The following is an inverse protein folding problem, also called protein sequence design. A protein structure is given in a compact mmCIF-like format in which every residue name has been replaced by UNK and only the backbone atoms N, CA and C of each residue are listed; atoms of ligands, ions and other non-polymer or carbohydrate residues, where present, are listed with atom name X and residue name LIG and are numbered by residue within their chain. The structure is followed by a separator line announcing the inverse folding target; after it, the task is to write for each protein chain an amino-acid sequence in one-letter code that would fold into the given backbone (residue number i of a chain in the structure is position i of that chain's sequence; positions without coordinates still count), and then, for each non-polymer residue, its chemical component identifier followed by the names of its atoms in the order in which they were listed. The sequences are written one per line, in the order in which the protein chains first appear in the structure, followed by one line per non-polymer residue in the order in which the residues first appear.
data_IF_629955715753
#
_entry.id   IF_629955715753
#
_cell.length_a   1.000
_cell.length_b   1.000
_cell.length_c   1.000
_cell.angle_alpha   90.00
_cell.angle_beta   90.00
_cell.angle_gamma   90.00
#
_symmetry.space_group_name_H-M   'P 1'
#
loop_
_entity.id
_entity.type
_entity.pdbx_description
1 polymer ?
#
# COMPACT_ATOMS: atom_id res chain seq x y z
N UNK A 1 51.94 -14.66 -15.25
CA UNK A 1 51.78 -14.16 -16.61
C UNK A 1 50.33 -14.51 -17.41
N UNK A 2 49.46 -13.84 -16.38
CA UNK A 2 49.05 -12.32 -16.61
C UNK A 2 48.14 -12.15 -18.14
N UNK A 3 47.09 -12.33 -18.88
CA UNK A 3 46.78 -11.43 -19.01
C UNK A 3 45.10 -11.32 -19.03
N UNK A 4 44.73 -10.21 -17.86
CA UNK A 4 42.93 -9.73 -18.31
C UNK A 4 42.81 -9.29 -19.76
N UNK A 5 41.41 -9.85 -19.47
CA UNK A 5 40.55 -9.09 -20.65
C UNK A 5 40.20 -8.37 -19.90
N UNK A 6 40.36 -6.95 -19.87
CA UNK A 6 39.22 -5.86 -19.16
C UNK A 6 38.34 -5.90 -20.64
N UNK A 7 37.19 -6.02 -19.12
CA UNK A 7 35.71 -5.84 -19.25
C UNK A 7 35.33 -4.15 -19.65
N UNK A 8 35.60 -3.64 -21.10
CA UNK A 8 35.15 -1.95 -21.10
C UNK A 8 33.95 -2.46 -21.09
N UNK A 9 33.36 -1.84 -19.57
CA UNK A 9 31.86 -1.26 -19.45
C UNK A 9 31.99 0.03 -20.81
N UNK A 10 30.38 0.05 -21.28
CA UNK A 10 30.13 1.13 -22.42
C UNK A 10 30.09 2.06 -21.26
N UNK A 11 30.57 3.12 -22.39
CA UNK A 11 30.89 4.69 -21.90
C UNK A 11 29.62 4.85 -21.37
N UNK A 12 29.22 5.66 -19.81
CA UNK A 12 28.11 6.66 -19.29
C UNK A 12 28.76 7.67 -19.73
N UNK A 13 27.51 8.10 -20.76
CA UNK A 13 27.74 9.19 -21.20
C UNK A 13 26.52 10.07 -20.38
N UNK A 14 27.19 10.99 -19.21
CA UNK A 14 26.52 12.22 -18.96
C UNK A 14 26.48 12.92 -20.15
N UNK A 15 25.34 13.19 -20.58
CA UNK A 15 24.88 14.54 -20.47
C UNK A 15 23.51 14.83 -21.15
N UNK A 16 22.45 15.26 -21.37
CA UNK A 16 21.34 15.87 -22.41
C UNK A 16 20.04 16.18 -21.40
N UNK A 17 19.69 17.05 -21.09
CA UNK A 17 18.49 17.37 -21.09
C UNK A 17 17.34 16.43 -21.44
N UNK A 18 16.46 15.38 -20.99
CA UNK A 18 16.30 14.28 -21.61
C UNK A 18 14.71 14.74 -21.76
N UNK A 19 14.06 15.96 -21.47
CA UNK A 19 13.01 16.44 -20.99
C UNK A 19 12.44 16.49 -22.58
N UNK A 20 10.67 16.12 -22.86
CA UNK A 20 9.55 15.92 -24.12
C UNK A 20 9.77 17.37 -24.22
N UNK A 21 9.56 18.32 -25.28
CA UNK A 21 9.12 19.65 -25.30
C UNK A 21 8.33 19.42 -27.02
N UNK A 22 6.78 20.08 -26.97
CA UNK A 22 6.27 20.13 -27.82
C UNK A 22 5.02 19.52 -27.66
N UNK A 23 4.21 19.57 -28.62
CA UNK A 23 3.02 18.30 -28.85
C UNK A 23 3.57 17.03 -29.50
N UNK A 24 2.95 16.15 -29.08
CA UNK A 24 3.67 14.58 -29.13
C UNK A 24 2.64 13.99 -30.01
N UNK A 25 3.50 13.31 -31.54
CA UNK A 25 2.30 12.84 -32.77
C UNK A 25 2.86 11.35 -33.00
N UNK A 26 3.88 11.16 -32.13
CA UNK A 26 4.14 9.65 -32.69
C UNK A 26 4.68 9.04 -31.40
N UNK A 27 5.03 8.18 -30.64
CA UNK A 27 5.83 7.55 -29.48
C UNK A 27 5.62 5.43 -30.33
N UNK A 28 6.88 5.42 -30.27
CA UNK A 28 7.38 3.95 -29.88
C UNK A 28 7.83 3.43 -28.80
N UNK A 29 7.54 2.56 -27.86
CA UNK A 29 7.68 1.84 -27.02
C UNK A 29 8.50 0.95 -27.59
N UNK A 30 9.60 0.19 -26.91
CA UNK A 30 10.41 -1.72 -26.50
C UNK A 30 10.36 -2.01 -25.60
N UNK A 31 9.85 -2.98 -25.18
CA UNK A 31 9.65 -3.03 -24.07
C UNK A 31 10.32 -5.06 -23.81
N UNK A 32 11.31 -4.97 -23.30
CA UNK A 32 12.28 -6.27 -23.54
C UNK A 32 12.50 -6.37 -21.60
N UNK A 33 11.90 -7.81 -21.53
CA UNK A 33 11.50 -8.44 -20.15
C UNK A 33 12.88 -9.72 -19.61
N UNK A 34 13.33 -9.53 -20.99
CA UNK A 34 14.47 -10.43 -20.57
C UNK A 34 15.64 -9.60 -19.15
N UNK A 35 15.50 -10.52 -18.09
CA UNK A 35 16.65 -10.12 -17.12
C UNK A 35 17.48 -11.40 -16.25
N UNK A 36 17.90 -10.92 -14.97
CA UNK A 36 18.71 -11.46 -14.41
C UNK A 36 17.84 -12.69 -14.13
N UNK A 37 17.95 -13.99 -14.44
CA UNK A 37 17.11 -15.27 -14.30
C UNK A 37 17.48 -16.15 -15.28
N UNK A 38 16.99 -17.67 -14.96
CA UNK A 38 16.97 -18.73 -15.73
C UNK A 38 16.31 -18.00 -17.52
N UNK A 39 17.29 -18.64 -17.83
CA UNK A 39 17.46 -18.67 -19.48
C UNK A 39 16.05 -18.95 -20.42
N UNK A 40 15.27 -17.86 -20.75
CA UNK A 40 13.87 -17.90 -21.82
C UNK A 40 13.50 -18.72 -22.39
N UNK A 41 12.57 -19.72 -22.49
CA UNK A 41 12.22 -20.35 -23.29
C UNK A 41 12.28 -20.14 -24.71
N UNK A 42 12.23 -21.18 -25.98
CA UNK A 42 12.36 -20.38 -27.16
C UNK A 42 10.95 -20.09 -27.80
N UNK A 43 10.04 -20.58 -27.39
CA UNK A 43 8.52 -19.77 -27.66
C UNK A 43 8.41 -18.23 -26.59
N UNK A 44 8.83 -18.39 -25.43
CA UNK A 44 8.82 -17.22 -24.67
C UNK A 44 8.66 -15.83 -25.11
N UNK A 45 7.22 -15.04 -25.22
CA UNK A 45 7.44 -13.66 -25.21
C UNK A 45 8.46 -12.83 -24.75
N UNK A 46 9.91 -11.97 -25.19
CA UNK A 46 10.60 -11.43 -24.88
C UNK A 46 10.53 -10.04 -24.86
N UNK A 47 10.31 -9.26 -26.10
CA UNK A 47 10.03 -8.10 -26.04
C UNK A 47 8.43 -7.98 -27.04
N UNK A 48 8.22 -6.68 -27.02
CA UNK A 48 7.48 -5.69 -26.91
C UNK A 48 7.39 -4.60 -27.53
N UNK A 49 7.33 -4.31 -29.15
CA UNK A 49 7.22 -3.32 -29.33
C UNK A 49 5.44 -2.19 -29.90
N UNK A 50 5.18 -0.99 -29.05
CA UNK A 50 4.05 -0.68 -28.94
C UNK A 50 4.84 0.31 -30.07
N UNK A 51 3.64 0.58 -31.00
CA UNK A 51 4.16 1.95 -31.95
C UNK A 51 2.45 3.14 -32.10
N UNK A 52 2.25 3.87 -31.42
CA UNK A 52 1.26 4.67 -31.67
C UNK A 52 1.11 6.15 -32.19
N UNK A 53 0.19 6.44 -32.81
CA UNK A 53 0.59 7.72 -33.99
C UNK A 53 -0.84 8.38 -34.00
N UNK A 54 -0.16 9.72 -33.45
CA UNK A 54 -1.67 10.42 -34.03
C UNK A 54 -2.11 10.57 -35.79
N UNK A 55 -3.44 10.23 -35.52
CA UNK A 55 -4.40 9.56 -37.08
C UNK A 55 -3.39 8.78 -37.47
N UNK A 56 -2.91 7.87 -37.19
CA UNK A 56 -1.93 6.77 -37.69
C UNK A 56 -2.57 5.07 -37.15
N UNK A 57 -2.90 5.55 -35.82
CA UNK A 57 -3.56 4.30 -34.85
C UNK A 57 -2.44 3.52 -34.15
N UNK A 58 -2.83 2.46 -33.67
CA UNK A 58 -1.64 1.63 -32.66
C UNK A 58 -1.23 0.30 -33.42
N UNK A 59 0.07 -0.08 -33.19
CA UNK A 59 0.66 -1.39 -33.39
C UNK A 59 1.62 -1.99 -32.47
N UNK A 60 0.87 -3.03 -32.65
CA UNK A 60 1.96 -3.76 -31.56
C UNK A 60 2.67 -5.18 -32.18
N UNK A 61 4.04 -5.15 -31.92
CA UNK A 61 4.26 -6.10 -32.66
C UNK A 61 5.24 -7.32 -31.58
N UNK A 62 5.21 -8.02 -31.37
CA UNK A 62 5.54 -9.39 -30.59
C UNK A 62 7.10 -10.15 -30.69
N UNK A 63 7.45 -10.48 -30.15
CA UNK A 63 9.17 -11.23 -30.67
C UNK A 63 8.94 -12.36 -29.48
N UNK A 64 9.61 -13.66 -29.64
CA UNK A 64 9.80 -14.58 -28.72
C UNK A 64 11.48 -14.65 -28.91
N UNK A 65 12.42 -14.77 -27.74
CA UNK A 65 13.32 -15.70 -27.62
C UNK A 65 14.43 -15.98 -28.35
N UNK A 66 15.01 -15.88 -28.58
CA UNK A 66 16.43 -15.81 -30.05
C UNK A 66 17.29 -16.89 -29.57
N UNK A 67 17.03 -17.60 -28.50
CA UNK A 67 18.31 -18.71 -28.01
C UNK A 67 19.41 -18.08 -28.23
N UNK A 68 20.48 -18.75 -28.87
CA UNK A 68 22.10 -18.45 -29.21
C UNK A 68 22.31 -17.18 -30.03
N UNK A 69 21.24 -16.96 -30.58
CA UNK A 69 22.12 -15.98 -31.18
C UNK A 69 21.42 -14.32 -30.54
N UNK A 70 20.08 -14.56 -29.54
CA UNK A 70 20.21 -12.96 -28.62
C UNK A 70 19.40 -11.94 -29.31
N UNK A 71 18.86 -12.31 -30.66
CA UNK A 71 18.23 -12.06 -31.56
C UNK A 71 16.40 -12.57 -31.90
N UNK A 72 15.92 -11.64 -30.86
CA UNK A 72 14.68 -11.72 -31.22
C UNK A 72 13.60 -11.57 -32.42
N UNK A 73 13.09 -13.16 -32.63
CA UNK A 73 12.41 -13.44 -33.46
C UNK A 73 10.92 -13.38 -33.67
N UNK A 74 10.36 -12.27 -34.64
CA UNK A 74 9.34 -12.02 -34.55
C UNK A 74 7.89 -13.23 -34.86
N UNK A 75 7.08 -12.70 -33.17
CA UNK A 75 6.07 -13.66 -33.19
C UNK A 75 4.65 -13.54 -34.44
N UNK A 76 4.81 -12.17 -33.96
CA UNK A 76 3.68 -11.44 -34.89
C UNK A 76 3.25 -9.69 -34.63
N UNK A 77 2.22 -9.63 -35.26
CA UNK A 77 2.19 -7.86 -35.74
C UNK A 77 0.60 -8.00 -35.50
N UNK A 78 0.08 -6.88 -34.97
CA UNK A 78 -1.16 -6.72 -35.15
C UNK A 78 -1.63 -4.98 -34.49
N UNK A 79 -2.85 -4.65 -35.45
CA UNK A 79 -3.29 -3.23 -34.99
C UNK A 79 -4.05 -3.48 -33.79
N UNK A 80 -3.80 -2.73 -32.81
CA UNK A 80 -4.97 -2.29 -31.95
C UNK A 80 -5.67 -0.98 -32.34
N UNK A 81 -7.21 -1.88 -32.45
CA UNK A 81 -8.54 -0.75 -32.64
C UNK A 81 -8.25 0.15 -31.39
N UNK A 82 -8.31 1.36 -31.93
CA UNK A 82 -8.53 2.37 -30.78
C UNK A 82 -9.30 4.17 -31.73
N UNK A 83 -9.96 5.26 -31.05
CA UNK A 83 -10.46 5.60 -31.56
C UNK A 83 -9.70 7.04 -31.30
N UNK A 84 -9.80 8.22 -32.19
CA UNK A 84 -8.74 9.30 -31.81
C UNK A 84 -8.87 9.65 -30.58
N UNK A 85 -9.84 9.63 -29.68
CA UNK A 85 -9.86 10.47 -28.26
C UNK A 85 -8.84 9.47 -27.62
N UNK A 86 -9.34 8.11 -27.63
CA UNK A 86 -8.10 7.59 -26.63
C UNK A 86 -6.81 7.50 -27.09
N UNK A 87 -6.54 7.23 -28.55
CA UNK A 87 -5.27 7.78 -28.65
C UNK A 87 -4.41 9.38 -28.30
N UNK A 88 -5.46 10.01 -28.31
CA UNK A 88 -4.87 10.95 -28.10
C UNK A 88 -4.88 11.59 -26.41
N UNK A 89 -5.81 10.75 -25.45
CA UNK A 89 -5.76 11.03 -23.92
C UNK A 89 -4.15 9.65 -23.67
N UNK A 90 -3.87 8.56 -24.62
CA UNK A 90 -2.86 8.46 -23.81
C UNK A 90 -1.64 9.15 -24.70
N UNK A 91 -1.35 10.06 -26.11
CA UNK A 91 -0.46 10.50 -25.97
C UNK A 91 -0.06 11.95 -25.26
N UNK A 92 -1.18 12.50 -24.50
CA UNK A 92 -1.10 13.45 -24.02
C UNK A 92 -0.80 12.90 -22.45
N UNK A 93 -1.17 11.52 -22.02
CA UNK A 93 -0.65 11.06 -20.75
C UNK A 93 0.56 11.10 -20.70
N UNK A 94 1.72 10.51 -21.98
CA UNK A 94 3.23 10.07 -22.15
C UNK A 94 3.77 11.70 -21.97
N UNK A 95 3.42 12.96 -22.66
CA UNK A 95 3.74 14.07 -23.26
C UNK A 95 3.59 14.40 -21.81
N UNK A 96 2.47 14.38 -20.46
CA UNK A 96 3.32 14.77 -19.61
C UNK A 96 4.16 14.54 -18.87
N UNK A 97 3.89 13.10 -18.58
CA UNK A 97 5.24 11.78 -17.86
C UNK A 97 6.27 12.32 -17.84
N UNK A 98 6.62 12.61 -19.25
CA UNK A 98 8.07 12.96 -19.49
C UNK A 98 8.44 14.55 -20.00
N UNK A 99 7.77 15.46 -19.76
CA UNK A 99 8.05 16.99 -19.70
C UNK A 99 8.50 17.48 -18.69
N UNK A 100 9.07 16.79 -17.69
CA UNK A 100 9.61 16.95 -16.71
C UNK A 100 11.03 16.16 -16.59
N UNK A 101 12.20 16.51 -16.15
CA UNK A 101 12.89 15.93 -16.38
C UNK A 101 13.40 14.58 -14.89
N UNK A 102 13.03 13.81 -15.01
CA UNK A 102 12.96 12.77 -13.54
C UNK A 102 13.54 11.28 -14.14
N UNK A 103 14.67 11.46 -13.32
CA UNK A 103 15.89 10.78 -13.91
C UNK A 103 15.40 9.39 -13.76
N UNK A 104 15.91 8.65 -15.26
CA UNK A 104 15.72 7.42 -15.42
C UNK A 104 16.71 6.42 -14.28
N UNK A 105 15.68 5.26 -13.61
CA UNK A 105 16.42 4.60 -12.48
C UNK A 105 16.66 3.26 -13.47
N UNK A 106 17.88 3.07 -13.25
CA UNK A 106 18.51 1.80 -14.13
C UNK A 106 19.01 0.46 -12.75
N UNK A 107 18.42 -0.09 -12.81
CA UNK A 107 18.09 -1.56 -11.97
C UNK A 107 18.71 -2.32 -12.78
N UNK A 108 19.77 -3.73 -12.37
CA UNK A 108 20.40 -4.14 -13.07
C UNK A 108 19.70 -5.56 -12.92
N UNK A 109 19.04 -6.21 -12.73
CA UNK A 109 18.17 -7.71 -12.55
C UNK A 109 16.68 -7.46 -13.18
N UNK A 110 16.77 -6.39 -13.78
CA UNK A 110 14.78 -6.41 -14.45
C UNK A 110 15.66 -5.81 -16.04
N UNK A 111 14.21 -6.19 -16.34
CA UNK A 111 14.24 -5.89 -17.83
C UNK A 111 14.35 -4.45 -18.60
N UNK A 112 14.15 -3.56 -19.91
CA UNK A 112 14.56 -2.28 -19.94
C UNK A 112 13.27 -2.02 -21.09
N UNK A 113 12.89 -0.78 -21.19
CA UNK A 113 12.33 -0.30 -21.92
C UNK A 113 13.19 0.74 -22.51
N UNK A 114 12.65 0.74 -23.56
CA UNK A 114 13.20 1.65 -24.60
C UNK A 114 12.16 3.19 -25.67
N UNK A 115 12.09 4.03 -25.57
CA UNK A 115 10.83 4.65 -25.91
C UNK A 115 11.68 5.55 -27.16
N UNK A 116 11.00 6.05 -28.15
CA UNK A 116 11.12 7.04 -28.90
C UNK A 116 10.17 7.72 -29.02
N UNK A 117 10.00 9.19 -28.84
CA UNK A 117 8.74 10.27 -28.93
C UNK A 117 9.26 11.13 -30.28
N UNK A 118 8.02 11.69 -31.03
CA UNK A 118 8.50 12.65 -31.96
C UNK A 118 7.24 13.52 -32.17
N UNK A 119 7.51 14.83 -31.80
CA UNK A 119 7.02 15.83 -31.63
C UNK A 119 6.41 16.38 -32.92
N UNK A 120 5.32 17.21 -33.40
CA UNK A 120 4.62 17.68 -34.38
C UNK A 120 5.66 18.40 -35.54
N UNK A 121 6.92 19.05 -35.02
CA UNK A 121 7.93 19.31 -35.68
C UNK A 121 8.67 18.48 -36.11
N UNK A 122 8.43 17.15 -36.20
CA UNK A 122 9.45 15.87 -36.10
C UNK A 122 10.76 15.52 -35.78
N UNK A 123 10.89 16.57 -34.45
CA UNK A 123 12.03 16.04 -33.90
C UNK A 123 11.78 14.97 -32.69
N UNK A 124 12.59 14.23 -32.81
CA UNK A 124 13.18 13.00 -31.90
C UNK A 124 13.46 12.58 -30.92
N UNK A 125 12.47 12.35 -29.57
CA UNK A 125 13.90 12.35 -28.17
C UNK A 125 13.47 11.01 -28.01
N UNK A 126 14.58 10.46 -27.75
CA UNK A 126 14.88 8.55 -27.05
C UNK A 126 15.06 9.04 -25.51
N UNK A 127 14.13 8.04 -24.84
CA UNK A 127 14.54 7.82 -23.22
C UNK A 127 14.54 6.50 -22.67
N UNK A 128 15.14 6.00 -22.40
CA UNK A 128 15.14 4.77 -21.78
C UNK A 128 15.30 4.44 -20.44
N UNK A 129 14.93 3.16 -19.27
CA UNK A 129 14.81 2.67 -18.26
C UNK A 129 14.57 1.69 -17.79
N UNK A 130 14.69 1.23 -16.86
CA UNK A 130 14.41 0.01 -16.31
C UNK A 130 12.56 -0.21 -16.24
N UNK A 131 12.43 -1.58 -16.40
CA UNK A 131 11.16 -2.69 -15.91
C UNK A 131 10.89 -2.47 -14.62
N UNK A 132 10.57 -1.43 -13.90
CA UNK A 132 10.45 -1.36 -12.66
C UNK A 132 8.76 -1.25 -12.38
N UNK A 133 8.07 -1.44 -11.08
CA UNK A 133 7.04 -0.77 -10.61
C UNK A 133 7.58 0.29 -9.56
N UNK A 134 6.82 1.27 -8.97
CA UNK A 134 6.94 1.75 -8.02
C UNK A 134 7.94 3.38 -8.17
N UNK A 135 8.64 3.71 -9.26
CA UNK A 135 9.73 4.12 -9.74
C UNK A 135 10.24 4.70 -11.16
N UNK A 136 9.43 6.09 -11.62
CA UNK A 136 9.13 7.15 -10.55
C UNK A 136 7.66 6.68 -10.13
N UNK A 137 6.94 7.00 -9.71
CA UNK A 137 5.84 6.62 -9.13
C UNK A 137 4.56 6.99 -10.31
N UNK A 138 4.68 8.11 -10.86
CA UNK A 138 4.18 7.91 -11.98
C UNK A 138 4.09 7.42 -13.46
N UNK A 139 5.11 6.43 -13.54
CA UNK A 139 4.93 5.24 -14.21
C UNK A 139 4.21 4.38 -13.99
N UNK A 140 3.68 3.58 -13.27
CA UNK A 140 3.23 2.54 -12.74
C UNK A 140 1.66 2.84 -13.53
N UNK A 141 1.22 4.14 -12.78
CA UNK A 141 -0.30 4.63 -13.48
C UNK A 141 -0.22 4.90 -14.73
N UNK A 142 1.06 5.59 -15.47
CA UNK A 142 0.93 5.14 -16.76
C UNK A 142 0.84 3.54 -17.66
N UNK A 143 1.40 3.18 -17.33
CA UNK A 143 1.36 2.07 -17.49
C UNK A 143 -0.09 1.48 -17.81
N UNK A 144 -0.70 1.21 -16.73
CA UNK A 144 -1.77 0.99 -16.23
C UNK A 144 -2.93 1.78 -16.98
N UNK A 145 -2.53 2.70 -17.11
CA UNK A 145 -3.90 3.69 -17.98
C UNK A 145 -3.72 3.39 -19.18
N UNK A 146 -2.77 3.06 -20.02
CA UNK A 146 -2.72 2.56 -21.34
C UNK A 146 -3.27 1.64 -21.65
N UNK A 147 -2.85 0.19 -20.06
CA UNK A 147 -3.82 -0.99 -21.07
C UNK A 147 -4.96 -0.76 -20.62
N UNK A 148 -5.63 0.07 -19.54
CA UNK A 148 -7.35 0.22 -19.42
C UNK A 148 -7.80 0.81 -20.50
N UNK A 149 -7.55 1.99 -20.95
CA UNK A 149 -8.00 3.11 -22.36
C UNK A 149 -7.65 2.02 -23.97
N UNK A 150 -6.56 0.77 -23.89
CA UNK A 150 -6.55 -0.10 -24.69
C UNK A 150 -7.16 -1.55 -24.49
N UNK A 151 -8.02 -1.29 -23.34
CA UNK A 151 -8.73 -3.08 -22.69
C UNK A 151 -7.55 -4.15 -23.38
N UNK A 152 -6.31 -3.81 -23.12
CA UNK A 152 -5.21 -4.79 -23.06
C UNK A 152 -4.24 -5.07 -21.91
N UNK A 153 -4.61 -6.27 -20.69
CA UNK A 153 -3.90 -6.60 -19.64
C UNK A 153 -2.44 -7.14 -20.19
N UNK A 154 -2.10 -7.54 -21.51
CA UNK A 154 -0.78 -8.27 -21.93
C UNK A 154 0.45 -7.29 -22.54
N UNK A 155 0.40 -5.86 -22.09
CA UNK A 155 1.32 -4.72 -22.73
C UNK A 155 2.00 -5.31 -21.76
N UNK A 156 3.43 -5.18 -22.14
CA UNK A 156 4.68 -4.95 -21.15
C UNK A 156 5.05 -3.56 -21.03
N UNK A 157 5.17 -2.45 -21.34
CA UNK A 157 4.99 -1.07 -21.36
C UNK A 157 6.22 -0.68 -20.16
N UNK A 158 6.30 0.03 -19.52
CA UNK A 158 6.94 0.63 -18.44
C UNK A 158 7.68 0.19 -17.39
N UNK A 159 6.85 -0.97 -17.07
CA UNK A 159 6.84 -1.94 -16.06
C UNK A 159 6.83 -2.94 -15.51
N UNK A 160 7.05 -3.77 -17.05
CA UNK A 160 6.91 -5.15 -17.41
C UNK A 160 5.67 -6.31 -17.24
N UNK A 161 4.25 -5.24 -16.99
CA UNK A 161 3.16 -6.01 -16.34
C UNK A 161 3.58 -7.15 -15.13
N UNK A 162 4.23 -6.51 -14.16
CA UNK A 162 3.65 -7.42 -12.96
C UNK A 162 2.95 -8.34 -12.35
N UNK A 163 2.93 -9.09 -12.02
CA UNK A 163 1.66 -9.93 -11.35
C UNK A 163 1.71 -9.14 -10.26
N UNK A 164 0.61 -9.03 -9.44
CA UNK A 164 -0.16 -8.66 -8.37
C UNK A 164 -1.40 -9.14 -7.59
N UNK A 165 -1.34 -8.89 -6.16
CA UNK A 165 -2.69 -9.43 -5.57
C UNK A 165 -3.59 -8.43 -5.85
N UNK A 166 -4.93 -8.56 -6.66
CA UNK A 166 -5.79 -7.68 -7.12
C UNK A 166 -7.23 -8.27 -5.10
N UNK A 167 -7.48 -9.07 -4.92
CA UNK A 167 -8.38 -9.13 -3.87
C UNK A 167 -7.87 -10.26 -3.13
N UNK A 168 -8.84 -10.25 -2.02
CA UNK A 168 -8.05 -10.85 -0.50
C UNK A 168 -9.58 -11.05 0.35
N UNK A 169 -9.95 -12.56 0.04
CA UNK A 169 -11.17 -12.90 0.56
C UNK A 169 -11.09 -14.12 1.71
N UNK A 170 -11.46 -13.50 2.89
CA UNK A 170 -11.61 -14.38 4.20
C UNK A 170 -12.79 -14.74 4.86
N UNK A 171 -12.85 -16.24 4.84
CA UNK A 171 -14.14 -16.56 5.42
C UNK A 171 -13.70 -17.12 6.76
N UNK A 172 -14.63 -16.86 7.86
CA UNK A 172 -14.89 -17.49 9.28
C UNK A 172 -15.80 -18.52 9.46
N UNK A 173 -15.94 -19.61 10.01
CA UNK A 173 -17.02 -19.87 10.49
C UNK A 173 -16.67 -20.66 11.72
N UNK A 174 -17.28 -20.08 13.31
CA UNK A 174 -17.06 -20.82 14.52
C UNK A 174 -18.20 -21.53 14.46
N UNK A 175 -18.67 -22.95 15.00
CA UNK A 175 -19.55 -23.51 15.76
C UNK A 175 -18.85 -23.64 17.32
N UNK A 176 -20.26 -23.49 18.19
CA UNK A 176 -19.90 -23.96 19.58
C UNK A 176 -21.10 -24.09 20.01
N UNK A 177 -21.16 -25.31 20.99
CA UNK A 177 -22.15 -25.64 21.99
C UNK A 177 -21.88 -25.59 23.38
N UNK A 178 -22.45 -24.68 23.85
CA UNK A 178 -22.25 -23.87 25.23
C UNK A 178 -23.26 -24.91 26.16
N UNK A 179 -23.06 -25.72 27.48
CA UNK A 179 -23.91 -26.10 28.46
C UNK A 179 -24.61 -25.22 28.57
N UNK A 180 -26.18 -25.25 28.47
CA UNK A 180 -27.07 -24.40 29.49
C UNK A 180 -27.34 -25.18 30.85
N UNK A 181 -26.71 -23.77 31.75
CA UNK A 181 -27.05 -24.09 33.11
C UNK A 181 -28.71 -24.02 33.64
N UNK A 182 -29.05 -23.75 32.76
CA UNK A 182 -30.73 -23.89 33.11
C UNK A 182 -31.45 -24.17 32.69
N UNK A 183 -31.34 -25.52 31.47
CA UNK A 183 -32.12 -25.53 30.30
C UNK A 183 -33.57 -25.68 30.40
N UNK A 184 -34.43 -24.66 30.14
CA UNK A 184 -35.63 -24.77 29.96
C UNK A 184 -36.55 -25.97 29.35
N UNK A 185 -35.60 -26.86 28.37
CA UNK A 185 -36.07 -28.59 27.93
C UNK A 185 -35.38 -28.94 27.97
N UNK A 186 -35.04 -30.04 29.05
CA UNK A 186 -34.27 -30.86 29.03
C UNK A 186 -33.88 -31.96 28.29
N UNK A 187 -34.31 -31.87 26.89
CA UNK A 187 -33.67 -32.23 25.64
C UNK A 187 -33.13 -31.48 24.64
N UNK A 188 -32.61 -30.07 24.86
CA UNK A 188 -31.72 -29.19 24.66
C UNK A 188 -30.90 -29.04 25.61
N UNK A 189 -30.01 -29.54 25.62
CA UNK A 189 -28.91 -29.58 26.97
C UNK A 189 -27.81 -28.37 26.31
N UNK A 190 -27.69 -28.39 25.30
CA UNK A 190 -26.49 -27.02 24.68
C UNK A 190 -27.43 -25.99 24.14
N UNK A 191 -26.15 -24.99 24.46
CA UNK A 191 -27.02 -23.40 22.89
C UNK A 191 -26.06 -23.05 22.38
N UNK A 192 -26.62 -23.64 21.04
CA UNK A 192 -25.88 -23.13 20.21
C UNK A 192 -25.35 -21.56 19.55
N UNK A 193 -23.94 -21.40 19.60
CA UNK A 193 -23.37 -20.22 19.15
C UNK A 193 -22.39 -20.21 17.96
N UNK A 194 -23.21 -19.95 17.17
CA UNK A 194 -22.62 -20.19 15.61
C UNK A 194 -21.81 -18.73 15.79
N UNK A 195 -20.80 -18.05 14.78
CA UNK A 195 -19.99 -16.98 14.58
C UNK A 195 -19.55 -17.00 13.40
N UNK A 196 -20.01 -16.47 12.06
CA UNK A 196 -19.96 -16.24 10.95
C UNK A 196 -19.25 -14.65 10.63
N UNK A 197 -17.67 -14.56 10.26
CA UNK A 197 -16.73 -13.60 9.44
C UNK A 197 -16.59 -13.64 8.76
N UNK A 198 -16.60 -12.65 7.72
CA UNK A 198 -16.17 -12.22 5.98
C UNK A 198 -15.15 -11.25 6.32
N UNK A 199 -14.04 -11.47 5.51
CA UNK A 199 -13.45 -9.98 4.95
C UNK A 199 -12.98 -9.87 3.77
N UNK A 200 -13.04 -9.07 2.71
CA UNK A 200 -13.50 -8.61 1.82
C UNK A 200 -12.41 -7.12 1.23
N UNK A 201 -10.87 -7.60 0.67
CA UNK A 201 -10.24 -6.63 0.53
C UNK A 201 -10.13 -6.32 -1.33
N UNK A 202 -10.88 -5.40 -1.47
CA UNK A 202 -10.57 -5.31 -3.60
C UNK A 202 -9.90 -4.05 -3.84
N UNK A 203 -8.98 -4.28 -4.79
CA UNK A 203 -8.17 -3.01 -5.43
C UNK A 203 -9.45 -2.48 -6.56
N UNK A 204 -10.33 -2.98 -7.24
CA UNK A 204 -11.00 -2.10 -8.03
C UNK A 204 -11.80 -1.63 -7.27
N UNK A 205 -12.46 -2.05 -6.08
CA UNK A 205 -13.48 -1.04 -5.43
C UNK A 205 -12.57 -0.06 -4.51
N UNK A 206 -11.28 -0.48 -4.11
CA UNK A 206 -10.86 0.31 -3.01
C UNK A 206 -10.50 0.49 -1.85
N UNK A 207 -11.98 -1.07 -1.46
CA UNK A 207 -12.93 -1.11 -0.40
C UNK A 207 -12.16 -2.38 0.32
N UNK A 208 -12.24 -2.35 1.74
CA UNK A 208 -12.28 -3.27 2.67
C UNK A 208 -13.79 -3.53 3.26
N UNK A 209 -14.88 -4.77 3.12
CA UNK A 209 -15.81 -4.90 3.61
C UNK A 209 -15.58 -6.11 4.52
N UNK A 210 -16.14 -5.84 5.99
CA UNK A 210 -15.95 -6.50 7.16
C UNK A 210 -17.29 -6.85 7.50
N UNK A 211 -18.04 -8.02 7.52
CA UNK A 211 -19.30 -8.83 7.76
C UNK A 211 -18.93 -9.65 9.01
N UNK A 212 -19.87 -9.56 9.80
CA UNK A 212 -19.74 -10.45 11.31
C UNK A 212 -21.64 -10.65 11.92
N UNK A 213 -21.70 -11.95 11.86
CA UNK A 213 -22.70 -12.64 12.52
C UNK A 213 -22.43 -13.18 13.58
N UNK A 214 -23.17 -12.24 14.51
CA UNK A 214 -22.22 -12.85 16.17
C UNK A 214 -22.87 -13.82 16.58
N UNK A 215 -24.43 -14.23 16.00
CA UNK A 215 -25.04 -14.46 16.35
C UNK A 215 -26.63 -14.38 15.55
N UNK A 216 -27.43 -15.66 15.33
CA UNK A 216 -28.58 -15.51 13.85
C UNK A 216 -29.22 -14.32 13.83
N UNK A 217 -29.50 -13.36 14.90
CA UNK A 217 -30.12 -12.21 15.09
C UNK A 217 -29.10 -10.81 14.80
N UNK A 218 -27.84 -10.95 15.11
CA UNK A 218 -26.65 -9.71 15.00
C UNK A 218 -25.73 -9.78 14.09
N UNK A 219 -26.15 -8.78 12.76
CA UNK A 219 -25.25 -8.82 11.62
C UNK A 219 -24.64 -7.51 11.95
N UNK A 220 -23.34 -7.13 11.11
CA UNK A 220 -22.23 -5.91 11.52
C UNK A 220 -21.85 -6.14 10.42
N UNK A 221 -22.23 -4.90 9.99
CA UNK A 221 -21.13 -4.50 8.28
C UNK A 221 -20.66 -3.47 8.39
N UNK A 222 -18.66 -3.46 7.77
CA UNK A 222 -18.74 -2.09 7.91
C UNK A 222 -17.57 -2.34 6.71
N UNK A 223 -18.07 -0.89 5.70
CA UNK A 223 -17.47 -1.10 4.49
C UNK A 223 -16.10 0.53 5.03
N UNK A 224 -15.18 -0.18 4.34
CA UNK A 224 -14.25 1.15 4.05
C UNK A 224 -13.54 1.05 2.72
N UNK A 225 -13.50 2.69 2.66
CA UNK A 225 -13.53 3.18 0.67
C UNK A 225 -12.44 3.89 0.85
N UNK A 226 -11.23 3.07 0.91
CA UNK A 226 -9.73 3.89 0.78
C UNK A 226 -8.93 4.00 -0.23
N UNK A 227 -9.45 4.86 -1.06
CA UNK A 227 -8.82 5.31 -2.44
C UNK A 227 -6.82 5.41 -2.36
N UNK A 228 -6.74 4.95 -3.26
CA UNK A 228 -4.98 4.17 -3.07
C UNK A 228 -4.15 3.37 -2.26
N UNK A 229 -5.36 3.58 -0.95
CA UNK A 229 -4.49 2.71 0.19
C UNK A 229 -4.72 1.27 0.34
N UNK A 230 -6.09 0.62 -0.53
CA UNK A 230 -6.19 -0.75 -0.76
C UNK A 230 -5.50 -1.42 -1.90
N UNK A 231 -5.16 -0.55 -2.74
CA UNK A 231 -4.23 -0.98 -3.63
C UNK A 231 -2.99 -1.52 -3.03
N UNK A 232 -2.23 0.59 -2.62
CA UNK A 232 -0.81 -0.25 -1.47
C UNK A 232 -0.55 -1.22 -0.83
N UNK A 233 -2.07 -0.90 0.03
CA UNK A 233 -1.72 -2.53 1.27
C UNK A 233 -2.08 -3.38 0.27
N UNK A 234 -2.38 -4.08 -0.61
CA UNK A 234 -2.20 -5.11 -1.58
C UNK A 234 -1.02 -5.28 -2.62
N UNK A 235 -0.33 -4.23 -2.71
CA UNK A 235 1.02 -4.11 -3.43
C UNK A 235 1.97 -4.15 -2.49
N UNK A 236 2.06 -4.38 -1.25
CA UNK A 236 3.15 -5.04 -0.15
C UNK A 236 2.54 -6.51 -0.14
N UNK A 237 1.90 -7.28 -0.87
CA UNK A 237 2.11 -8.77 -0.58
C UNK A 237 2.87 -9.83 -1.36
N UNK A 238 3.32 -10.64 -1.12
CA UNK A 238 3.68 -11.74 -1.72
C UNK A 238 2.72 -12.32 -2.60
N UNK A 239 3.15 -13.07 -4.02
CA UNK A 239 2.33 -13.12 -5.05
C UNK A 239 1.81 -14.63 -4.15
N UNK A 240 2.78 -15.33 -3.67
CA UNK A 240 2.24 -16.58 -2.70
C UNK A 240 1.84 -16.19 -1.30
N UNK A 241 1.69 -15.17 -0.88
CA UNK A 241 1.10 -14.87 0.55
C UNK A 241 -0.19 -15.96 0.64
N UNK A 242 -0.31 -16.31 1.72
CA UNK A 242 -1.59 -17.19 2.27
C UNK A 242 -1.77 -18.60 1.45
N UNK A 243 -0.46 -18.86 0.83
CA UNK A 243 -0.47 -20.39 0.12
C UNK A 243 -0.53 -21.44 0.72
N UNK A 244 0.39 -21.32 2.13
CA UNK A 244 1.02 -23.23 2.57
C UNK A 244 0.34 -22.58 3.75
N UNK A 245 -0.28 -23.59 4.40
CA UNK A 245 -0.44 -24.33 6.12
C UNK A 245 0.05 -25.52 6.47
N UNK A 246 0.73 -26.19 7.33
CA UNK A 246 1.50 -26.80 7.69
C UNK A 246 0.38 -27.89 7.98
N UNK A 247 -0.71 -27.78 8.89
CA UNK A 247 -1.58 -28.93 8.75
C UNK A 247 -1.58 -29.24 10.29
N UNK A 248 -2.92 -30.09 10.62
CA UNK A 248 -2.52 -30.56 11.68
C UNK A 248 -2.15 -31.93 11.67
N UNK A 249 -1.49 -32.37 12.76
CA UNK A 249 -1.31 -34.18 12.83
C UNK A 249 -2.76 -34.64 12.64
N UNK A 250 -2.46 -35.78 12.44
CA UNK A 250 -3.70 -37.16 12.22
C UNK A 250 -4.48 -37.47 13.74
N UNK A 251 -3.49 -37.02 14.88
CA UNK A 251 -3.87 -37.71 16.57
C UNK A 251 -4.17 -36.06 17.16
N UNK A 252 -4.73 -35.32 16.56
CA UNK A 252 -5.16 -33.91 16.93
C UNK A 252 -6.83 -34.58 17.67
N UNK A 253 -7.11 -33.62 18.99
CA UNK A 253 -8.17 -34.21 19.49
C UNK A 253 -9.72 -33.14 18.98
N UNK A 254 -10.62 -33.75 18.31
CA UNK A 254 -11.53 -33.15 18.27
C UNK A 254 -12.35 -32.95 19.00
N UNK A 255 -12.74 -31.53 19.45
CA UNK A 255 -14.04 -31.10 20.56
C UNK A 255 -15.06 -31.22 19.51
N UNK A 256 -16.34 -32.35 19.98
CA UNK A 256 -17.45 -32.48 19.24
C UNK A 256 -18.21 -31.12 19.42
N UNK A 257 -18.29 -30.62 20.26
CA UNK A 257 -18.85 -29.15 20.21
C UNK A 257 -18.61 -28.02 20.12
N UNK A 258 -17.61 -27.98 19.52
CA UNK A 258 -16.68 -26.32 18.85
C UNK A 258 -15.81 -26.82 17.76
N UNK A 259 -15.86 -26.34 16.41
CA UNK A 259 -15.60 -26.44 15.00
C UNK A 259 -15.34 -25.10 14.71
N UNK A 260 -13.99 -24.50 14.42
CA UNK A 260 -13.61 -23.74 13.78
C UNK A 260 -12.84 -23.79 12.85
N UNK A 261 -13.55 -23.16 11.21
CA UNK A 261 -13.01 -23.27 9.92
C UNK A 261 -13.04 -21.79 8.95
N UNK A 262 -12.22 -21.91 8.59
CA UNK A 262 -12.12 -21.16 7.25
C UNK A 262 -11.58 -21.42 5.86
N UNK A 263 -12.00 -20.39 5.26
CA UNK A 263 -11.50 -20.51 3.75
C UNK A 263 -10.82 -19.28 3.64
N UNK A 264 -9.82 -18.87 2.59
CA UNK A 264 -9.13 -17.71 2.19
C UNK A 264 -9.11 -18.08 0.32
N UNK A 265 -9.57 -17.17 -0.08
CA UNK A 265 -9.29 -16.89 -1.76
C UNK A 265 -8.11 -15.83 -2.30
N UNK A 266 -7.53 -15.77 -2.93
CA UNK A 266 -6.40 -14.80 -3.38
C UNK A 266 -6.37 -14.94 -4.65
N UNK A 267 -6.89 -13.45 -5.28
CA UNK A 267 -7.00 -13.23 -6.41
C UNK A 267 -5.71 -12.57 -6.94
N UNK A 268 -4.86 -13.20 -7.98
CA UNK A 268 -4.17 -12.15 -8.69
C UNK A 268 -4.47 -11.79 -10.43
N UNK A 269 -3.61 -10.91 -10.18
CA UNK A 269 -3.87 -10.01 -11.59
C UNK A 269 -3.63 -11.04 -12.67
N UNK A 270 -3.02 -11.39 -12.86
CA UNK A 270 -1.92 -12.50 -14.05
C UNK A 270 -2.86 -14.36 -14.08
N UNK A 271 -2.54 -15.03 -12.85
CA UNK A 271 -2.51 -16.09 -12.38
C UNK A 271 -4.29 -16.92 -11.77
N UNK A 272 -4.84 -15.75 -11.67
CA UNK A 272 -6.55 -16.40 -11.02
C UNK A 272 -6.87 -16.31 -9.72
N UNK A 273 -7.75 -16.96 -9.17
CA UNK A 273 -8.26 -17.38 -7.65
C UNK A 273 -7.12 -18.75 -7.20
N UNK A 274 -6.28 -18.50 -6.48
CA UNK A 274 -6.00 -19.09 -5.56
C UNK A 274 -6.85 -19.86 -4.14
N UNK A 275 -7.10 -20.81 -3.78
CA UNK A 275 -7.88 -21.31 -2.59
C UNK A 275 -6.98 -22.25 -1.78
N UNK A 276 -7.11 -21.66 -0.31
CA UNK A 276 -6.60 -22.44 0.86
C UNK A 276 -7.19 -22.87 2.00
N UNK A 277 -8.20 -23.92 2.87
CA UNK A 277 -8.91 -23.69 3.78
C UNK A 277 -8.65 -24.94 4.62
N UNK A 278 -8.67 -24.69 5.90
CA UNK A 278 -8.54 -25.69 6.96
C UNK A 278 -9.21 -24.69 8.37
N UNK A 279 -8.56 -25.25 9.62
CA UNK A 279 -8.85 -25.28 10.76
C UNK A 279 -8.47 -23.94 11.55
N UNK A 280 -9.12 -23.14 12.16
CA UNK A 280 -8.47 -21.55 13.09
C UNK A 280 -7.68 -21.81 13.77
N UNK A 281 -7.15 -22.46 13.46
CA UNK A 281 -5.85 -22.91 14.74
C UNK A 281 -4.27 -22.34 14.26
N UNK A 282 -3.10 -22.40 14.64
CA UNK A 282 -1.77 -22.11 14.51
C UNK A 282 -1.46 -22.79 13.72
N UNK A 283 -1.33 -24.57 13.07
CA UNK A 283 -1.03 -25.59 12.15
C UNK A 283 -1.86 -25.26 11.43
N UNK A 284 -3.04 -25.12 11.16
CA UNK A 284 -4.52 -24.72 10.33
C UNK A 284 -4.28 -23.90 9.33
N UNK A 285 -4.24 -22.43 10.18
CA UNK A 285 -3.79 -21.31 9.03
C UNK A 285 -2.46 -21.37 8.03
N UNK A 286 -2.31 -20.33 7.44
CA UNK A 286 -1.55 -20.33 6.60
C UNK A 286 -0.17 -19.89 7.21
N UNK A 287 1.07 -20.12 7.04
CA UNK A 287 2.20 -19.60 7.98
C UNK A 287 2.84 -18.90 7.90
N UNK A 288 2.03 -17.50 7.24
CA UNK A 288 2.56 -15.84 6.85
C UNK A 288 0.91 -15.17 7.64
N UNK A 289 -0.23 -15.83 8.03
CA UNK A 289 -1.18 -15.40 8.85
C UNK A 289 -1.13 -14.55 9.63
N UNK A 290 -0.39 -14.79 10.74
CA UNK A 290 0.10 -13.54 11.60
C UNK A 290 0.65 -12.58 10.96
N UNK A 291 1.50 -12.22 10.61
CA UNK A 291 1.99 -11.03 9.60
C UNK A 291 0.43 -10.86 8.94
N UNK A 292 0.44 -10.81 7.89
CA UNK A 292 -1.11 -10.61 7.33
C UNK A 292 -1.95 -9.75 8.56
N UNK A 293 -2.87 -10.25 9.44
CA UNK A 293 -3.51 -10.51 10.51
C UNK A 293 -2.73 -8.93 11.32
N UNK A 294 -1.86 -8.70 11.46
CA UNK A 294 -0.73 -7.46 12.25
C UNK A 294 -1.08 -6.17 11.00
N UNK A 295 -0.83 -6.41 9.92
CA UNK A 295 -0.63 -5.76 8.66
C UNK A 295 -2.14 -4.98 8.19
N UNK A 296 -3.01 -5.62 8.24
CA UNK A 296 -4.52 -5.52 8.38
C UNK A 296 -5.14 -5.17 9.13
N UNK A 297 -4.51 -5.00 10.66
CA UNK A 297 -5.37 -4.80 11.81
C UNK A 297 -4.73 -3.06 11.67
N UNK A 298 -3.07 -2.87 11.35
CA UNK A 298 -2.51 -1.73 11.22
C UNK A 298 -3.22 -0.65 10.90
N UNK A 299 -3.12 -1.14 9.18
CA UNK A 299 -4.08 -0.74 8.02
C UNK A 299 -5.50 -0.35 8.28
N UNK A 300 -6.09 -0.61 9.10
CA UNK A 300 -7.91 -0.60 9.81
C UNK A 300 -8.13 0.22 10.62
N UNK A 301 -6.53 0.05 11.77
CA UNK A 301 -6.70 0.87 13.29
C UNK A 301 -7.14 2.38 12.62
N UNK A 302 -6.34 2.99 12.30
CA UNK A 302 -6.35 4.46 11.74
C UNK A 302 -7.79 4.72 11.50
N UNK A 303 -8.69 4.07 10.49
CA UNK A 303 -10.12 4.35 10.32
C UNK A 303 -11.16 3.76 11.44
N UNK A 304 -10.75 3.27 12.46
CA UNK A 304 -11.74 2.19 13.34
C UNK A 304 -13.11 3.08 13.62
N UNK A 305 -13.77 3.07 14.93
CA UNK A 305 -14.72 3.70 15.31
C UNK A 305 -14.76 5.22 15.15
N UNK A 306 -14.53 6.05 14.73
CA UNK A 306 -14.21 7.27 14.50
C UNK A 306 -14.57 8.23 15.71
N UNK A 307 -14.52 10.00 15.09
CA UNK A 307 -14.11 10.48 16.63
C UNK A 307 -15.43 10.21 17.43
N UNK A 308 -16.79 9.95 17.18
CA UNK A 308 -17.73 10.13 17.66
C UNK A 308 -17.47 9.49 19.24
N UNK A 309 -16.72 8.63 19.36
CA UNK A 309 -16.70 7.81 20.52
C UNK A 309 -15.28 8.57 21.42
N UNK A 310 -14.41 9.61 20.57
CA UNK A 310 -13.34 9.65 21.27
C UNK A 310 -13.17 11.05 22.00
N UNK A 311 -13.56 10.56 23.20
CA UNK A 311 -13.18 11.87 24.21
C UNK A 311 -12.57 12.91 23.94
N UNK A 312 -11.48 13.23 23.57
CA UNK A 312 -10.23 13.77 22.90
C UNK A 312 -10.86 15.08 22.55
N UNK A 313 -12.22 14.68 21.50
CA UNK A 313 -12.70 15.04 20.25
C UNK A 313 -14.07 15.89 20.95
N UNK A 314 -15.08 15.23 21.56
CA UNK A 314 -16.23 15.72 21.81
C UNK A 314 -15.99 16.24 23.20
N UNK A 315 -14.81 15.60 24.10
CA UNK A 315 -15.22 16.30 25.17
C UNK A 315 -13.57 17.65 24.97
N UNK A 316 -13.88 18.06 24.25
CA UNK A 316 -12.69 19.31 24.07
C UNK A 316 -13.46 20.52 24.30
N UNK A 317 -13.36 21.49 25.12
CA UNK A 317 -13.52 22.84 25.30
C UNK A 317 -13.05 23.40 23.73
N UNK A 318 -13.68 24.28 23.41
CA UNK A 318 -13.54 25.25 22.62
C UNK A 318 -12.95 26.58 23.21
N UNK A 319 -11.68 26.83 22.78
CA UNK A 319 -10.67 28.41 23.38
C UNK A 319 -11.46 29.24 22.84
N UNK A 320 -11.96 30.32 23.62
CA UNK A 320 -12.14 31.96 22.77
C UNK A 320 -11.02 32.44 22.62
N UNK A 321 -11.50 33.33 21.46
CA UNK A 321 -9.89 34.07 20.90
C UNK A 321 -9.21 34.23 21.61
N UNK A 322 -8.91 34.89 22.91
CA UNK A 322 -8.39 35.91 23.84
C UNK A 322 -8.17 34.75 25.31
N UNK A 323 -8.19 33.33 25.11
CA UNK A 323 -7.87 32.46 26.38
C UNK A 323 -6.28 32.06 26.13
N UNK A 324 -5.59 32.11 26.97
CA UNK A 324 -4.47 31.38 27.14
C UNK A 324 -4.20 29.89 27.28
N UNK A 325 -3.55 28.57 26.53
CA UNK A 325 -3.72 27.63 26.70
C UNK A 325 -2.54 27.28 28.04
N UNK A 326 -3.18 26.41 28.56
CA UNK A 326 -2.81 25.92 30.17
C UNK A 326 -2.58 24.43 29.50
N UNK A 327 -0.99 23.55 29.89
CA UNK A 327 -1.31 22.36 29.75
C UNK A 327 -0.91 21.82 31.13
N UNK A 328 -0.86 20.77 31.58
CA UNK A 328 -1.19 20.33 32.72
C UNK A 328 -0.39 18.81 32.33
N UNK A 329 0.91 18.56 32.86
CA UNK A 329 2.01 17.52 32.39
C UNK A 329 2.14 16.76 33.40
N UNK A 330 2.48 15.60 33.33
CA UNK A 330 3.10 14.52 34.12
C UNK A 330 4.41 14.52 33.70
N UNK A 331 6.13 14.44 34.27
CA UNK A 331 6.71 13.43 33.64
C UNK A 331 6.74 11.98 34.26
N UNK A 332 5.87 11.18 34.81
CA UNK A 332 5.95 9.76 35.40
C UNK A 332 4.77 9.80 35.27
N UNK A 333 3.98 8.74 34.66
CA UNK A 333 2.78 7.88 35.18
C UNK A 333 2.14 7.88 36.82
N UNK A 334 1.26 8.36 36.73
CA UNK A 334 0.64 8.91 38.35
C UNK A 334 1.38 9.86 39.02
N UNK A 335 2.56 10.44 38.81
CA UNK A 335 2.96 11.13 38.79
C UNK A 335 2.31 12.88 39.45
N UNK A 336 3.16 13.68 39.85
CA UNK A 336 2.54 15.04 40.18
C UNK A 336 2.67 15.76 38.51
N UNK A 337 1.50 16.61 38.46
CA UNK A 337 1.03 17.33 37.71
C UNK A 337 1.41 18.76 37.89
N UNK A 338 2.02 19.39 36.84
CA UNK A 338 2.72 20.49 36.30
C UNK A 338 2.41 21.46 35.60
N UNK A 339 2.14 22.57 35.47
CA UNK A 339 1.35 23.49 34.46
C UNK A 339 2.10 24.08 33.67
N UNK A 340 1.83 24.18 32.33
CA UNK A 340 2.86 24.79 31.88
C UNK A 340 1.95 25.45 30.42
N UNK A 341 1.96 27.25 30.45
CA UNK A 341 1.84 27.76 29.24
C UNK A 341 1.84 27.22 27.76
N UNK A 342 1.38 27.36 26.56
CA UNK A 342 1.59 27.00 25.59
C UNK A 342 1.38 27.81 24.63
N UNK A 343 1.38 28.03 23.62
CA UNK A 343 1.53 28.87 22.60
C UNK A 343 0.07 28.32 21.25
N UNK A 344 0.33 26.84 21.44
CA UNK A 344 -0.11 25.41 20.30
C UNK A 344 -1.09 25.04 20.98
N UNK A 345 -2.02 24.72 20.48
CA UNK A 345 -3.19 23.58 21.34
C UNK A 345 -2.77 21.96 21.48
N UNK A 346 -2.66 21.58 22.04
CA UNK A 346 -2.00 19.93 22.70
C UNK A 346 -3.23 18.69 22.99
N UNK A 347 -3.43 17.33 22.55
CA UNK A 347 -4.77 16.74 23.14
C UNK A 347 -3.93 15.53 24.40
N UNK A 348 -4.99 14.89 24.79
CA UNK A 348 -4.93 14.35 26.40
C UNK A 348 -4.05 12.99 25.74
N UNK A 349 -2.83 13.08 26.21
CA UNK A 349 -1.70 11.37 26.19
C UNK A 349 -0.54 12.00 24.83
N UNK A 350 -0.45 13.67 24.68
CA UNK A 350 0.38 13.94 23.54
C UNK A 350 1.65 14.04 24.95
N UNK A 351 2.80 13.40 23.54
CA UNK A 351 4.03 14.10 24.67
C UNK A 351 4.61 15.12 23.98
N UNK A 352 5.36 16.11 24.85
CA UNK A 352 5.96 17.59 24.76
C UNK A 352 7.41 17.47 25.24
N UNK A 353 7.75 18.46 24.89
CA UNK A 353 8.95 19.01 25.67
C UNK A 353 9.01 19.80 26.16
N UNK A 354 9.41 20.00 27.55
CA UNK A 354 8.68 21.24 28.42
C UNK A 354 10.74 21.32 29.06
N UNK A 355 10.91 22.43 29.45
CA UNK A 355 12.16 22.98 30.30
C UNK A 355 11.84 22.38 32.31
N UNK A 356 12.78 21.59 32.33
CA UNK A 356 12.66 20.95 33.61
C UNK A 356 13.96 21.58 34.82
N UNK A 357 13.57 21.73 36.00
CA UNK A 357 14.85 21.89 36.71
C UNK A 357 14.86 24.06 36.98
N UNK A 358 16.00 24.41 37.34
CA UNK A 358 16.69 25.33 37.33
C UNK A 358 17.55 25.90 35.89
N UNK A 359 18.03 24.81 35.65
CA UNK A 359 18.99 24.55 34.74
C UNK A 359 17.96 24.81 33.42
N UNK A 360 16.81 24.32 33.14
CA UNK A 360 15.80 24.39 32.54
C UNK A 360 16.33 23.04 31.50
N UNK A 361 16.63 22.30 31.46
CA UNK A 361 17.08 20.80 30.93
C UNK A 361 15.88 20.70 30.12
N UNK A 362 16.02 20.30 28.85
CA UNK A 362 14.89 19.84 28.13
C UNK A 362 14.15 18.26 28.54
N UNK A 363 12.96 18.34 29.25
CA UNK A 363 12.33 16.25 29.60
C UNK A 363 11.17 16.20 28.43
N UNK A 364 11.01 15.17 28.11
CA UNK A 364 9.28 14.58 27.92
C UNK A 364 9.02 14.50 28.79
N UNK A 365 7.39 14.71 28.38
CA UNK A 365 6.36 14.63 29.53
C UNK A 365 4.90 14.42 28.70
N UNK A 366 4.15 13.71 29.65
CA UNK A 366 2.85 13.39 28.71
C UNK A 366 1.61 14.47 29.21
N UNK A 367 1.19 14.70 28.43
CA UNK A 367 0.22 15.93 28.42
C UNK A 367 -1.46 15.19 29.37
N UNK A 368 -1.89 15.36 30.57
CA UNK A 368 -2.61 15.03 31.21
C UNK A 368 -4.18 15.75 30.98
N UNK A 369 -4.46 17.17 30.98
CA UNK A 369 -5.37 17.95 31.08
C UNK A 369 -4.94 19.33 30.14
N UNK A 370 -5.86 19.79 29.54
CA UNK A 370 -5.48 20.97 28.72
C UNK A 370 -6.66 22.05 29.44
N UNK A 371 -6.34 23.23 29.31
CA UNK A 371 -7.05 24.19 30.18
C UNK A 371 -7.15 25.55 29.21
N UNK A 372 -8.41 26.07 29.19
CA UNK A 372 -8.35 27.14 28.39
C UNK A 372 -8.70 28.51 29.41
N UNK A 373 -8.27 29.32 29.38
CA UNK A 373 -8.36 30.90 30.33
C UNK A 373 -7.80 32.37 30.14
N UNK A 374 -8.88 32.89 30.28
CA UNK A 374 -8.22 34.53 30.33
C UNK A 374 -7.32 34.60 30.91
N UNK A 375 -6.07 35.83 30.57
CA UNK A 375 -4.84 36.38 31.09
C UNK A 375 -5.04 36.39 32.75
N UNK A 376 -6.45 36.94 33.17
CA UNK A 376 -7.00 36.95 34.13
C UNK A 376 -7.62 35.95 35.17
N UNK A 377 -7.80 34.68 34.76
CA UNK A 377 -8.20 33.65 35.30
C UNK A 377 -6.95 32.54 34.99
N UNK A 378 -5.91 33.38 35.00
CA UNK A 378 -4.61 32.26 34.70
C UNK A 378 -4.71 30.97 35.74
N UNK A 379 -4.47 29.75 36.00
CA UNK A 379 -3.96 29.21 36.54
C UNK A 379 -2.41 29.13 37.81
N UNK A 380 -1.88 29.96 36.88
CA UNK A 380 -0.57 30.33 37.45
C UNK A 380 0.07 31.66 37.38
N UNK A 381 0.42 32.86 37.71
CA UNK A 381 1.31 33.72 37.52
C UNK A 381 2.10 33.74 36.09
N UNK A 382 1.51 34.36 35.28
CA UNK A 382 2.10 34.47 33.95
C UNK A 382 3.23 34.20 34.04
N UNK A 383 3.84 35.20 34.83
CA UNK A 383 5.61 36.15 34.69
C UNK A 383 6.35 34.71 35.46
N UNK A 384 5.82 33.56 35.69
CA UNK A 384 6.56 31.96 36.55
C UNK A 384 6.53 31.15 35.79
N UNK A 385 5.50 31.25 34.71
CA UNK A 385 5.03 30.16 34.44
C UNK A 385 5.93 29.72 33.25
N UNK A 386 6.39 28.65 32.86
CA UNK A 386 7.35 28.03 31.78
C UNK A 386 6.51 27.57 30.69
N UNK A 387 6.75 27.83 29.89
CA UNK A 387 6.34 27.25 28.32
C UNK A 387 6.59 26.16 27.69
N UNK A 388 6.04 25.36 27.19
CA UNK A 388 6.08 24.27 26.48
C UNK A 388 7.10 24.49 25.57
N UNK A 389 7.89 23.64 24.84
CA UNK A 389 9.26 24.34 23.67
C UNK A 389 8.36 23.81 22.70
N UNK A 390 8.09 22.40 22.49
CA UNK A 390 7.45 22.16 20.97
C UNK A 390 7.13 20.69 21.56
N UNK A 391 6.02 19.97 20.53
CA UNK A 391 5.40 18.44 20.18
C UNK A 391 6.91 17.73 20.52
N UNK A 392 6.84 16.57 20.96
CA UNK A 392 7.79 15.48 21.12
C UNK A 392 8.10 14.96 19.76
N UNK A 393 9.03 14.61 19.19
CA UNK A 393 9.27 13.96 17.72
C UNK A 393 10.44 12.52 17.97
N UNK A 394 9.37 11.18 17.63
CA UNK A 394 10.40 10.36 17.96
C UNK A 394 11.85 10.24 17.73
N UNK A 395 12.22 10.92 16.16
CA UNK A 395 13.30 10.76 15.13
C UNK A 395 13.99 11.94 15.99
N UNK A 396 13.46 13.26 16.29
CA UNK A 396 14.59 13.93 16.67
C UNK A 396 15.13 13.99 18.06
N UNK A 397 13.91 13.55 19.04
CA UNK A 397 14.28 13.78 20.03
C UNK A 397 14.46 12.76 20.98
N UNK A 398 14.63 11.42 20.44
CA UNK A 398 15.19 9.93 21.17
C UNK A 398 16.21 9.99 21.87
N UNK A 399 16.80 10.82 21.97
CA UNK A 399 17.87 10.90 23.05
C UNK A 399 17.59 11.64 24.23
N UNK A 400 16.30 12.01 24.38
CA UNK A 400 15.90 12.53 25.67
C UNK A 400 14.76 11.25 26.05
N UNK A 401 14.33 10.11 25.59
CA UNK A 401 14.33 8.78 26.02
C UNK A 401 15.01 8.44 26.78
#
# INVERSE_FOLDING_TARGET
MTTNKDSQDPPVKSEGSLTFEGTLQKIRIISNNICYGPEPYPDDEVEQRLSITSGGGIWLTRYRYGGIDDRPRLLGKEKIPADGETIQIILDAVAKAFSKNENSIYVTDVGFWNMELTNSKGQTTNISGSLVSGVPESFPSLSDLIRDKLHRNDLLLFDGNPDRVDRIEVYYDRYTEIKNPNPQDLKLPYIKWNYHEEIKIDRVTETVEHFRQIFERCDVKSIYHIEEGVSSFLDDMDLNALSEAIGNPPDVYVDPHHTDQYQILVTTKLDGVRKISGTFDKNGLPKDWPEFADDLYDFLSFYGIGDFFDKRTYGKVRRKINDLIFCNVVFEDGGKKYCYQSDEDFDIGDFVIVPAGEDNHEAVVRVESVEYHPAEEAPFPLNRIKHVIRKFDEEKDRALL
#
